data_IF_634392808522
#
_entry.id   IF_634392808522
#
_cell.length_a   1.000
_cell.length_b   1.000
_cell.length_c   1.000
_cell.angle_alpha   90.00
_cell.angle_beta   90.00
_cell.angle_gamma   90.00
#
_symmetry.space_group_name_H-M   'P 1'
#
loop_
_entity.id
_entity.type
_entity.pdbx_description
1 polymer ?
#
# COMPACT_ATOMS: atom_id res chain seq x y z
N UNK A 1 -24.36 -61.70 -2.94
CA UNK A 1 -22.90 -61.15 -2.49
C UNK A 1 -22.18 -60.68 -3.81
N UNK A 2 -22.07 -59.74 -4.34
CA UNK A 2 -21.26 -58.45 -5.01
C UNK A 2 -22.06 -57.44 -4.47
N UNK A 3 -22.30 -57.17 -3.69
CA UNK A 3 -22.94 -55.51 -3.21
C UNK A 3 -22.23 -54.41 -3.36
N UNK A 4 -20.76 -54.42 -4.19
CA UNK A 4 -19.79 -53.50 -4.07
C UNK A 4 -20.18 -52.92 -5.88
N UNK A 5 -20.05 -51.49 -5.96
CA UNK A 5 -19.85 -50.90 -7.22
C UNK A 5 -19.25 -51.67 -7.67
N UNK A 6 -19.18 -52.20 -9.04
CA UNK A 6 -18.23 -52.31 -9.43
C UNK A 6 -17.01 -51.39 -9.57
N UNK A 7 -15.59 -51.80 -9.32
CA UNK A 7 -14.80 -50.91 -9.40
C UNK A 7 -14.04 -50.20 -10.81
N UNK A 8 -14.87 -50.50 -11.60
CA UNK A 8 -14.87 -50.05 -13.26
C UNK A 8 -16.02 -49.10 -13.43
N UNK A 9 -16.61 -48.88 -12.49
CA UNK A 9 -18.19 -48.26 -12.45
C UNK A 9 -17.28 -46.84 -11.23
N UNK A 10 -16.71 -47.34 -10.63
CA UNK A 10 -15.95 -45.95 -9.72
C UNK A 10 -15.11 -45.28 -10.98
N UNK A 11 -14.13 -45.62 -11.29
CA UNK A 11 -13.00 -45.42 -11.66
C UNK A 11 -13.57 -44.50 -13.26
N UNK A 12 -14.85 -45.43 -13.49
CA UNK A 12 -15.67 -44.38 -14.86
C UNK A 12 -16.20 -43.01 -14.27
N UNK A 13 -16.96 -42.84 -13.29
CA UNK A 13 -17.53 -41.97 -12.55
C UNK A 13 -16.26 -41.05 -12.22
N UNK A 14 -15.27 -41.51 -11.89
CA UNK A 14 -14.46 -40.73 -11.73
C UNK A 14 -13.69 -39.85 -12.76
N UNK A 15 -13.35 -40.45 -14.31
CA UNK A 15 -13.12 -40.02 -15.65
C UNK A 15 -14.01 -38.86 -15.86
N UNK A 16 -14.99 -39.53 -15.26
CA UNK A 16 -15.97 -38.38 -15.79
C UNK A 16 -16.16 -37.08 -15.52
N UNK A 17 -15.87 -37.14 -14.07
CA UNK A 17 -16.08 -35.89 -13.40
C UNK A 17 -14.93 -35.36 -13.34
N UNK A 18 -13.92 -35.88 -13.37
CA UNK A 18 -12.09 -34.98 -13.52
C UNK A 18 -12.36 -34.62 -15.03
N UNK A 19 -12.24 -35.31 -16.12
CA UNK A 19 -12.69 -34.58 -17.36
C UNK A 19 -13.68 -33.68 -17.24
N UNK A 20 -14.76 -33.29 -16.80
CA UNK A 20 -15.41 -32.37 -16.88
C UNK A 20 -15.12 -31.41 -16.36
N UNK A 21 -14.60 -31.23 -14.87
CA UNK A 21 -13.90 -30.26 -14.54
C UNK A 21 -12.88 -29.94 -15.07
N UNK A 22 -12.18 -30.51 -15.37
CA UNK A 22 -10.83 -29.76 -16.65
C UNK A 22 -11.24 -28.67 -17.55
N UNK A 23 -12.64 -29.20 -18.12
CA UNK A 23 -13.04 -28.70 -19.33
C UNK A 23 -14.24 -27.26 -18.57
N UNK A 24 -14.61 -27.32 -17.37
CA UNK A 24 -14.88 -26.18 -16.94
C UNK A 24 -14.07 -25.38 -16.44
N UNK A 25 -12.84 -25.69 -16.25
CA UNK A 25 -11.84 -24.48 -16.07
C UNK A 25 -11.19 -23.97 -17.80
N UNK A 26 -11.45 -24.93 -18.52
CA UNK A 26 -11.10 -23.85 -19.83
C UNK A 26 -12.33 -22.22 -20.07
N UNK A 27 -11.40 -21.65 -21.19
CA UNK A 27 -11.91 -20.55 -21.42
C UNK A 27 -13.04 -20.44 -22.47
N UNK A 28 -12.77 -21.64 -23.09
CA UNK A 28 -14.39 -21.44 -24.73
C UNK A 28 -15.54 -21.80 -24.31
N UNK A 29 -16.77 -21.37 -24.43
CA UNK A 29 -17.97 -21.84 -23.54
C UNK A 29 -18.63 -22.77 -24.21
N UNK A 30 -18.00 -23.76 -25.36
CA UNK A 30 -18.28 -24.85 -26.04
C UNK A 30 -17.46 -25.94 -25.12
N UNK A 31 -16.35 -25.41 -24.67
CA UNK A 31 -15.57 -26.28 -24.18
C UNK A 31 -16.35 -26.57 -22.58
N UNK A 32 -16.72 -25.79 -22.00
CA UNK A 32 -17.52 -25.45 -20.40
C UNK A 32 -18.80 -26.22 -20.86
N UNK A 33 -19.56 -25.82 -21.77
CA UNK A 33 -20.63 -26.71 -21.80
C UNK A 33 -20.41 -28.54 -21.83
N UNK A 34 -19.60 -28.85 -22.72
CA UNK A 34 -19.21 -30.16 -22.65
C UNK A 34 -18.84 -30.50 -21.24
N UNK A 35 -17.86 -29.79 -20.55
CA UNK A 35 -17.71 -30.00 -19.44
C UNK A 35 -18.76 -30.27 -18.28
N UNK A 36 -19.90 -29.57 -18.15
CA UNK A 36 -21.02 -29.70 -17.78
C UNK A 36 -22.04 -30.61 -17.82
N UNK A 37 -21.85 -31.36 -19.48
CA UNK A 37 -22.66 -32.35 -19.74
C UNK A 37 -21.73 -33.52 -19.22
N UNK A 38 -20.57 -33.68 -19.18
CA UNK A 38 -19.97 -34.71 -18.98
C UNK A 38 -19.93 -35.20 -17.22
N UNK A 39 -19.57 -34.17 -16.74
CA UNK A 39 -19.98 -33.76 -14.77
C UNK A 39 -21.18 -34.28 -14.79
N UNK A 40 -22.17 -33.73 -15.67
CA UNK A 40 -23.94 -34.29 -14.95
C UNK A 40 -24.28 -35.49 -15.47
N UNK A 41 -23.41 -36.22 -16.44
CA UNK A 41 -23.46 -38.06 -16.82
C UNK A 41 -22.44 -38.79 -15.88
N UNK A 42 -21.93 -37.71 -15.17
CA UNK A 42 -20.54 -38.73 -14.51
C UNK A 42 -21.68 -39.15 -12.67
N UNK A 43 -22.36 -37.70 -12.57
CA UNK A 43 -23.13 -37.54 -11.45
C UNK A 43 -24.64 -38.72 -11.33
N UNK A 44 -25.19 -38.82 -12.92
CA UNK A 44 -25.97 -39.79 -12.75
C UNK A 44 -25.71 -41.00 -12.68
N UNK A 45 -24.42 -41.58 -13.21
CA UNK A 45 -23.61 -42.54 -12.61
C UNK A 45 -23.31 -42.56 -11.15
N UNK A 46 -22.95 -41.71 -11.00
CA UNK A 46 -22.60 -41.61 -9.08
C UNK A 46 -23.95 -42.16 -8.38
N UNK A 47 -25.06 -41.44 -8.69
CA UNK A 47 -26.08 -41.85 -8.15
C UNK A 47 -26.60 -43.04 -8.63
N UNK A 48 -26.54 -43.58 -9.96
CA UNK A 48 -26.94 -45.13 -9.94
C UNK A 48 -25.85 -46.40 -9.44
N UNK A 49 -24.86 -45.88 -9.17
CA UNK A 49 -24.39 -46.86 -8.30
C UNK A 49 -24.48 -46.51 -6.56
N UNK A 50 -25.38 -45.55 -6.01
CA UNK A 50 -25.66 -45.72 -4.77
C UNK A 50 -27.33 -47.06 -4.51
N UNK A 51 -27.60 -47.10 -5.73
CA UNK A 51 -28.83 -47.70 -6.16
C UNK A 51 -28.75 -49.39 -5.17
N UNK A 52 -27.65 -49.73 -5.40
CA UNK A 52 -27.74 -51.27 -4.71
C UNK A 52 -27.78 -52.01 -5.95
N UNK A 53 -28.04 -53.85 -5.87
CA UNK A 53 -27.72 -55.16 -6.96
C UNK A 53 -28.49 -54.58 -7.77
N UNK A 54 -27.93 -55.32 -9.00
CA UNK A 54 -28.55 -55.01 -10.14
C UNK A 54 -29.67 -56.28 -9.80
N UNK A 55 -31.13 -55.63 -10.35
CA UNK A 55 -32.53 -56.39 -10.26
C UNK A 55 -33.22 -56.12 -11.54
N UNK A 56 -34.11 -56.71 -11.61
CA UNK A 56 -35.53 -56.39 -12.66
C UNK A 56 -35.71 -54.87 -12.69
N UNK A 57 -36.57 -54.47 -13.76
CA UNK A 57 -37.24 -53.06 -13.99
C UNK A 57 -38.42 -53.34 -12.58
N UNK A 58 -38.22 -52.42 -11.94
CA UNK A 58 -39.19 -51.80 -10.72
C UNK A 58 -40.83 -51.56 -11.93
N UNK A 59 -41.09 -52.79 -12.36
CA UNK A 59 -42.06 -52.61 -12.54
C UNK A 59 -43.29 -53.49 -12.11
N UNK A 60 -44.42 -53.36 -11.90
CA UNK A 60 -45.62 -54.19 -11.43
C UNK A 60 -45.97 -55.61 -12.60
N UNK A 61 -45.90 -56.89 -11.87
CA UNK A 61 -46.09 -57.70 -12.78
C UNK A 61 -45.31 -58.11 -13.50
N UNK A 62 -44.02 -57.45 -13.63
CA UNK A 62 -42.83 -58.30 -14.34
C UNK A 62 -41.73 -58.91 -13.91
N UNK A 63 -41.35 -58.32 -12.07
CA UNK A 63 -40.18 -58.75 -11.30
C UNK A 63 -41.21 -59.04 -9.97
N UNK A 64 -40.52 -60.33 -8.73
CA UNK A 64 -40.82 -60.21 -7.85
C UNK A 64 -40.37 -59.02 -7.13
N UNK A 65 -40.67 -58.66 -6.29
CA UNK A 65 -40.74 -57.23 -5.64
C UNK A 65 -39.42 -56.97 -5.06
N UNK A 66 -38.76 -58.76 -4.69
CA UNK A 66 -37.54 -58.54 -3.60
C UNK A 66 -36.44 -58.83 -4.67
N UNK A 67 -36.48 -58.81 -6.25
CA UNK A 67 -35.83 -59.01 -7.03
C UNK A 67 -35.43 -57.49 -8.24
N UNK A 68 -36.69 -56.71 -7.33
CA UNK A 68 -36.83 -55.39 -8.08
C UNK A 68 -35.41 -54.35 -8.01
N UNK A 69 -34.78 -53.80 -8.68
CA UNK A 69 -33.91 -52.56 -8.74
C UNK A 69 -34.60 -51.60 -8.38
N UNK A 70 -34.08 -50.93 -7.09
CA UNK A 70 -34.64 -49.42 -6.12
C UNK A 70 -35.10 -48.52 -7.32
N UNK A 71 -36.66 -47.98 -7.21
CA UNK A 71 -37.08 -47.18 -8.08
C UNK A 71 -36.73 -45.74 -7.69
N UNK A 72 -36.10 -45.29 -6.15
CA UNK A 72 -35.64 -43.99 -5.57
C UNK A 72 -34.76 -43.61 -6.58
N UNK A 73 -33.37 -44.33 -7.00
CA UNK A 73 -32.34 -43.22 -7.54
C UNK A 73 -32.81 -43.59 -9.56
N UNK A 74 -33.62 -43.90 -9.68
CA UNK A 74 -33.85 -44.03 -11.20
C UNK A 74 -35.07 -42.84 -11.49
N UNK A 75 -35.47 -42.72 -10.29
CA UNK A 75 -36.43 -40.63 -10.80
C UNK A 75 -35.99 -40.22 -10.27
N UNK A 76 -34.76 -40.21 -9.42
CA UNK A 76 -33.70 -39.23 -8.97
C UNK A 76 -32.61 -38.53 -10.48
N UNK A 77 -32.22 -39.51 -11.12
CA UNK A 77 -31.55 -39.50 -12.66
C UNK A 77 -32.61 -39.05 -13.82
N UNK A 78 -33.55 -39.69 -13.62
CA UNK A 78 -34.51 -39.02 -14.94
C UNK A 78 -34.76 -37.20 -14.44
N UNK A 79 -35.27 -36.98 -13.61
CA UNK A 79 -34.84 -35.81 -12.78
C UNK A 79 -34.11 -34.88 -12.96
N UNK A 80 -32.66 -35.57 -12.49
CA UNK A 80 -31.61 -34.76 -13.30
C UNK A 80 -31.21 -34.80 -14.73
N UNK A 81 -31.18 -35.27 -15.47
CA UNK A 81 -31.29 -35.28 -17.15
C UNK A 81 -32.08 -34.31 -17.99
N UNK A 82 -33.65 -33.90 -16.96
CA UNK A 82 -34.35 -32.89 -17.89
C UNK A 82 -33.68 -31.55 -17.26
N UNK A 83 -33.00 -31.74 -15.64
CA UNK A 83 -32.76 -30.42 -15.67
C UNK A 83 -31.24 -30.22 -16.68
N UNK A 84 -30.59 -31.27 -16.54
CA UNK A 84 -29.29 -30.86 -17.38
C UNK A 84 -29.83 -30.72 -18.89
N UNK A 85 -30.31 -31.27 -19.58
CA UNK A 85 -31.20 -30.51 -20.90
C UNK A 85 -31.57 -29.29 -20.64
N UNK A 86 -32.35 -28.95 -19.74
CA UNK A 86 -32.47 -27.55 -20.08
C UNK A 86 -31.36 -26.65 -19.56
N UNK A 87 -30.57 -26.57 -18.81
CA UNK A 87 -29.08 -25.72 -18.22
C UNK A 87 -28.74 -26.20 -19.95
N UNK A 88 -28.21 -27.14 -20.25
CA UNK A 88 -27.40 -27.23 -21.64
C UNK A 88 -28.08 -26.61 -23.08
N UNK A 89 -29.21 -26.57 -22.48
CA UNK A 89 -30.22 -25.89 -24.52
C UNK A 89 -30.04 -24.23 -23.85
N UNK A 90 -29.67 -23.84 -22.27
CA UNK A 90 -29.53 -22.26 -21.99
C UNK A 90 -28.48 -21.98 -22.53
N UNK A 91 -27.29 -22.86 -22.13
CA UNK A 91 -25.70 -22.16 -22.28
C UNK A 91 -25.18 -22.17 -23.56
N UNK A 92 -26.08 -23.38 -24.64
CA UNK A 92 -26.10 -23.52 -25.84
C UNK A 92 -26.52 -22.33 -26.30
N UNK A 93 -27.72 -21.43 -25.83
CA UNK A 93 -28.72 -20.54 -26.53
C UNK A 93 -27.43 -19.74 -26.43
N UNK A 94 -27.32 -19.22 -24.96
CA UNK A 94 -25.94 -18.03 -24.73
C UNK A 94 -24.99 -18.01 -25.19
N UNK A 95 -23.87 -19.65 -25.76
CA UNK A 95 -23.21 -19.59 -26.64
C UNK A 95 -23.17 -19.24 -28.00
N UNK A 96 -24.62 -19.53 -28.65
CA UNK A 96 -24.75 -19.42 -29.81
C UNK A 96 -25.10 -17.44 -29.91
N UNK A 97 -25.25 -17.12 -28.64
CA UNK A 97 -25.50 -15.32 -29.01
C UNK A 97 -24.33 -14.96 -28.84
N UNK A 98 -23.32 -15.51 -27.92
CA UNK A 98 -21.71 -14.63 -27.52
C UNK A 98 -21.06 -15.05 -28.71
N UNK A 99 -21.39 -15.84 -29.76
CA UNK A 99 -20.54 -15.94 -30.57
C UNK A 99 -21.35 -15.49 -31.94
N UNK A 100 -22.72 -14.92 -32.05
CA UNK A 100 -23.33 -14.03 -33.14
C UNK A 100 -22.71 -12.46 -32.49
N UNK A 101 -22.42 -12.50 -31.46
CA UNK A 101 -22.37 -11.10 -31.10
C UNK A 101 -20.51 -10.55 -31.20
N UNK A 102 -19.81 -11.35 -30.66
CA UNK A 102 -18.17 -11.85 -30.74
C UNK A 102 -17.77 -12.27 -31.59
N UNK A 103 -18.09 -12.89 -32.19
CA UNK A 103 -17.20 -13.40 -33.57
C UNK A 103 -16.36 -15.20 -33.19
N UNK A 104 -16.25 -14.94 -31.39
CA UNK A 104 -16.00 -16.22 -30.92
C UNK A 104 -16.57 -16.45 -29.56
N UNK A 105 -16.09 -17.34 -29.02
CA UNK A 105 -16.88 -18.13 -27.95
C UNK A 105 -16.39 -18.11 -26.30
N UNK A 106 -14.53 -17.39 -26.03
CA UNK A 106 -13.74 -17.19 -25.53
C UNK A 106 -14.87 -16.20 -24.55
N UNK A 107 -14.92 -16.88 -22.99
CA UNK A 107 -15.03 -15.79 -21.98
C UNK A 107 -13.65 -15.06 -21.88
N UNK A 108 -14.18 -13.66 -21.75
CA UNK A 108 -13.60 -12.58 -21.75
C UNK A 108 -12.67 -12.17 -20.49
N UNK A 109 -11.71 -11.69 -19.91
CA UNK A 109 -11.43 -11.14 -18.44
C UNK A 109 -11.95 -9.61 -18.60
N UNK A 110 -12.59 -9.47 -17.39
CA UNK A 110 -13.76 -8.29 -17.43
C UNK A 110 -12.73 -6.92 -17.72
N UNK A 111 -12.71 -5.82 -18.27
CA UNK A 111 -12.36 -4.59 -18.26
C UNK A 111 -12.38 -4.06 -16.89
N UNK A 112 -13.41 -4.40 -16.52
CA UNK A 112 -13.34 -3.50 -15.12
C UNK A 112 -11.96 -4.15 -13.85
N UNK A 113 -12.26 -5.52 -13.93
CA UNK A 113 -10.72 -5.98 -13.33
C UNK A 113 -9.56 -5.61 -13.35
N UNK A 114 -9.11 -5.43 -15.18
CA UNK A 114 -8.31 -5.06 -15.62
C UNK A 114 -7.80 -3.27 -14.81
N UNK A 115 -8.94 -2.48 -14.88
CA UNK A 115 -8.73 -1.16 -14.26
C UNK A 115 -8.71 -1.29 -12.78
N UNK A 116 -8.98 -2.15 -12.47
CA UNK A 116 -8.78 -2.11 -10.66
C UNK A 116 -7.35 -1.90 -10.90
N UNK A 117 -6.72 -3.08 -11.73
CA UNK A 117 -4.69 -3.18 -11.73
C UNK A 117 -4.35 -2.31 -11.39
N UNK A 118 -4.72 -1.11 -13.09
CA UNK A 118 -4.04 0.38 -13.26
C UNK A 118 -4.40 0.71 -12.25
N UNK A 119 -5.54 0.99 -11.74
CA UNK A 119 -6.04 1.63 -10.38
C UNK A 119 -5.15 1.59 -8.81
N UNK A 120 -4.50 0.21 -8.87
CA UNK A 120 -3.07 -0.07 -7.52
C UNK A 120 -1.90 0.64 -7.72
N UNK A 121 -1.38 1.51 -9.10
CA UNK A 121 -0.59 1.95 -9.33
C UNK A 121 -0.58 3.77 -8.88
N UNK A 122 -2.08 3.91 -9.17
CA UNK A 122 -2.01 5.30 -8.44
C UNK A 122 -2.27 5.17 -6.89
N UNK A 123 -2.64 4.12 -6.52
CA UNK A 123 -2.63 4.53 -5.15
C UNK A 123 -1.76 3.86 -4.12
N UNK A 124 -0.57 3.38 -5.07
CA UNK A 124 0.69 2.93 -4.89
C UNK A 124 1.22 4.56 -4.62
N UNK A 125 1.22 4.98 -6.14
CA UNK A 125 2.20 6.18 -5.94
C UNK A 125 1.57 7.14 -5.25
N UNK A 126 0.13 7.32 -4.97
CA UNK A 126 -0.08 8.28 -3.85
C UNK A 126 0.65 7.85 -2.61
N UNK A 127 0.22 6.85 -2.27
CA UNK A 127 0.92 6.42 -0.57
C UNK A 127 2.18 6.94 -0.41
N UNK A 128 3.08 6.43 -2.34
CA UNK A 128 5.30 6.35 -1.90
C UNK A 128 4.81 7.96 -1.62
N UNK A 129 4.29 8.66 -1.93
CA UNK A 129 4.27 10.62 -1.89
C UNK A 129 4.38 10.94 -0.79
N UNK A 130 3.12 10.13 0.06
CA UNK A 130 2.71 10.73 1.19
C UNK A 130 3.95 10.50 2.45
N UNK A 131 4.21 9.13 2.42
CA UNK A 131 5.31 8.70 2.78
C UNK A 131 6.52 9.79 2.82
N UNK A 132 6.94 10.17 1.59
CA UNK A 132 8.24 11.12 1.49
C UNK A 132 7.81 12.56 1.69
N UNK A 133 6.53 12.88 1.83
CA UNK A 133 6.51 14.24 2.53
C UNK A 133 6.26 13.68 4.01
N UNK A 134 6.17 12.87 4.89
CA UNK A 134 5.73 12.44 5.79
C UNK A 134 7.37 12.51 6.11
N UNK A 135 8.44 11.90 5.79
CA UNK A 135 9.81 11.87 6.06
C UNK A 135 10.11 13.19 6.02
N UNK A 136 10.16 14.31 5.31
CA UNK A 136 10.79 15.17 4.86
C UNK A 136 10.26 16.26 5.94
N UNK A 137 8.81 16.33 6.71
CA UNK A 137 8.44 16.73 7.65
C UNK A 137 8.73 16.42 9.01
N UNK A 138 9.27 15.27 8.86
CA UNK A 138 9.72 14.77 10.54
C UNK A 138 11.56 14.81 10.71
N UNK A 139 11.69 15.40 9.24
CA UNK A 139 13.61 15.76 9.48
C UNK A 139 13.27 16.82 9.29
N UNK A 140 12.86 17.35 8.95
CA UNK A 140 13.02 19.30 8.98
C UNK A 140 12.47 19.59 10.64
N UNK A 141 11.90 19.18 11.13
CA UNK A 141 10.88 19.13 12.41
C UNK A 141 11.94 19.25 13.45
N UNK A 142 13.16 18.06 13.47
CA UNK A 142 14.45 17.48 13.82
C UNK A 142 15.59 18.41 14.19
N UNK A 143 15.33 18.94 12.58
CA UNK A 143 16.70 20.02 12.47
C UNK A 143 15.86 21.55 13.45
N UNK A 144 14.60 21.53 13.45
CA UNK A 144 14.20 22.75 13.89
C UNK A 144 14.03 22.68 15.48
N UNK A 145 13.89 21.06 16.18
CA UNK A 145 14.20 21.01 17.52
C UNK A 145 15.53 21.15 17.98
N UNK A 146 16.85 20.65 16.97
CA UNK A 146 18.28 20.37 17.52
C UNK A 146 18.43 22.18 17.57
N UNK A 147 17.97 22.96 16.47
CA UNK A 147 18.28 24.54 16.25
C UNK A 147 18.35 24.72 17.51
N UNK A 148 17.03 24.89 18.13
CA UNK A 148 16.34 25.47 19.06
C UNK A 148 16.80 25.40 20.54
N UNK A 149 17.07 23.62 20.82
CA UNK A 149 18.27 23.12 21.95
C UNK A 149 19.46 23.61 21.95
N UNK A 150 19.97 23.86 20.62
CA UNK A 150 21.40 24.69 20.44
C UNK A 150 21.61 26.45 20.96
N UNK A 151 20.51 27.03 20.51
CA UNK A 151 20.14 28.84 21.13
C UNK A 151 20.35 28.32 22.39
N UNK A 152 18.40 27.77 23.26
CA UNK A 152 18.29 27.64 24.54
C UNK A 152 20.11 27.45 24.94
N UNK A 153 20.51 26.46 24.87
CA UNK A 153 22.50 26.08 25.54
C UNK A 153 22.93 27.46 25.22
N UNK A 154 23.30 28.47 24.47
CA UNK A 154 23.60 29.25 24.25
C UNK A 154 23.75 29.87 25.21
N UNK A 155 21.70 30.44 24.83
CA UNK A 155 21.29 31.66 26.11
C UNK A 155 20.96 31.31 27.64
N UNK A 156 21.29 30.14 27.71
CA UNK A 156 21.92 29.40 29.41
C UNK A 156 23.15 29.93 29.46
N UNK A 157 24.36 29.92 28.83
CA UNK A 157 25.66 30.59 29.33
C UNK A 157 25.85 31.27 28.90
N UNK A 158 24.92 32.67 27.92
CA UNK A 158 24.59 33.98 28.21
C UNK A 158 24.46 34.69 29.85
N UNK A 159 23.39 33.94 30.24
CA UNK A 159 22.30 34.16 31.23
C UNK A 159 23.68 33.81 32.87
N UNK A 160 24.47 32.73 32.79
CA UNK A 160 25.49 32.53 33.63
C UNK A 160 26.57 33.50 33.44
N UNK A 161 26.76 33.92 32.13
CA UNK A 161 28.42 35.16 32.41
C UNK A 161 27.83 36.55 32.52
N UNK A 162 26.23 36.78 32.39
CA UNK A 162 25.55 37.39 32.96
C UNK A 162 25.64 37.96 34.81
N UNK A 163 25.04 36.04 35.06
CA UNK A 163 25.27 36.87 36.44
C UNK A 163 26.46 36.43 36.79
N UNK A 164 27.65 36.07 36.49
CA UNK A 164 28.97 36.49 37.27
C UNK A 164 29.46 37.77 37.04
N UNK A 165 29.14 38.51 36.01
CA UNK A 165 29.40 40.06 35.85
C UNK A 165 28.67 41.05 36.75
N UNK A 166 27.25 40.21 37.11
CA UNK A 166 26.71 41.09 38.09
C UNK A 166 27.16 40.80 39.23
N UNK A 167 27.57 39.42 39.63
CA UNK A 167 28.42 39.18 41.34
C UNK A 167 30.06 40.10 41.38
N UNK A 168 30.60 40.21 40.23
CA UNK A 168 31.79 41.32 39.94
C UNK A 168 31.17 42.64 40.24
N UNK A 169 30.38 43.21 39.76
CA UNK A 169 29.98 44.37 39.78
C UNK A 169 29.37 44.26 41.39
N UNK A 170 28.60 43.53 41.96
CA UNK A 170 28.15 43.74 43.36
C UNK A 170 29.14 43.54 44.61
N UNK A 171 30.41 42.95 43.97
CA UNK A 171 31.31 42.81 44.92
C UNK A 171 32.46 44.23 44.83
N UNK A 172 32.56 44.53 43.57
CA UNK A 172 33.24 45.65 43.48
C UNK A 172 32.49 47.09 44.03
N UNK A 173 31.20 47.19 44.30
CA UNK A 173 30.88 48.58 44.96
C UNK A 173 30.45 47.77 46.25
N UNK A 174 30.91 46.78 46.74
CA UNK A 174 31.36 46.38 48.49
C UNK A 174 32.87 47.16 48.51
N UNK A 175 33.40 46.46 47.87
CA UNK A 175 34.80 47.01 48.23
C UNK A 175 35.05 48.64 48.30
N UNK A 176 34.11 49.11 46.78
CA UNK A 176 34.49 50.41 47.02
C UNK A 176 33.93 51.34 48.61
N UNK A 177 32.51 50.98 48.79
CA UNK A 177 32.33 51.45 50.08
C UNK A 177 33.01 51.20 51.15
N UNK A 178 33.99 49.79 51.19
CA UNK A 178 34.94 49.83 52.41
C UNK A 178 35.31 50.69 52.01
N UNK A 179 36.17 51.11 50.88
CA UNK A 179 37.31 52.20 50.99
C UNK A 179 36.59 53.44 50.92
N UNK A 180 35.28 53.75 50.94
CA UNK A 180 34.84 55.17 51.61
C UNK A 180 34.35 54.96 52.86
N UNK A 181 34.37 54.05 53.53
CA UNK A 181 34.48 54.15 55.36
C UNK A 181 35.81 53.69 55.85
N UNK A 182 36.72 54.06 55.66
CA UNK A 182 38.45 53.92 55.96
C UNK A 182 38.81 55.38 55.54
N UNK A 183 40.02 55.64 56.19
CA UNK A 183 40.06 57.28 56.53
C UNK A 183 41.53 57.54 55.02
N UNK A 184 41.50 57.02 54.56
CA UNK A 184 42.24 57.40 53.45
C UNK A 184 42.49 58.23 52.41
N UNK A 185 44.08 58.49 52.12
CA UNK A 185 44.02 59.98 51.30
C UNK A 185 43.42 60.25 50.41
N UNK A 186 42.97 61.19 49.82
CA UNK A 186 41.77 61.51 48.46
C UNK A 186 42.98 61.17 47.01
N UNK A 187 43.86 61.37 47.44
CA UNK A 187 44.82 61.18 45.84
C UNK A 187 44.91 59.62 45.63
N UNK A 188 44.53 58.52 46.55
CA UNK A 188 44.51 57.29 46.40
C UNK A 188 43.23 56.81 46.42
N UNK A 189 42.41 57.46 46.88
CA UNK A 189 40.58 56.95 45.97
C UNK A 189 40.48 57.53 44.62
N UNK A 190 41.53 58.34 44.48
CA UNK A 190 41.04 58.92 43.06
C UNK A 190 41.80 57.95 42.01
N UNK A 191 42.96 57.32 42.34
CA UNK A 191 43.58 56.16 41.14
C UNK A 191 43.03 55.28 41.22
N UNK A 192 41.94 54.19 42.56
CA UNK A 192 42.10 53.41 42.30
C UNK A 192 40.80 53.85 41.73
N UNK A 193 39.49 54.52 41.51
CA UNK A 193 38.09 54.77 41.14
C UNK A 193 38.87 54.36 39.26
N UNK A 194 39.68 55.95 39.05
CA UNK A 194 40.15 55.78 37.69
C UNK A 194 40.71 54.44 37.04
N UNK A 195 41.78 53.32 37.93
CA UNK A 195 42.11 52.35 37.60
C UNK A 195 40.88 51.20 37.03
N UNK A 196 39.81 50.89 37.96
CA UNK A 196 38.71 50.52 38.38
C UNK A 196 37.40 50.75 37.97
N UNK A 197 37.36 52.01 37.05
CA UNK A 197 36.50 52.33 35.38
C UNK A 197 37.35 52.24 34.72
N UNK A 198 38.41 52.30 34.29
CA UNK A 198 38.92 52.08 33.08
C UNK A 198 38.72 50.18 33.13
N UNK A 199 39.00 49.42 33.98
CA UNK A 199 38.89 47.95 34.22
C UNK A 199 37.48 47.08 33.85
N UNK A 200 36.37 48.19 34.35
CA UNK A 200 34.90 47.96 33.83
C UNK A 200 34.67 48.23 32.96
N UNK A 201 35.49 49.71 32.21
CA UNK A 201 34.68 49.84 30.72
C UNK A 201 35.37 48.80 29.65
N UNK A 202 36.46 48.25 29.73
CA UNK A 202 37.26 47.28 29.27
C UNK A 202 36.41 46.59 28.85
N UNK A 203 36.27 45.43 30.60
CA UNK A 203 35.49 44.14 30.27
C UNK A 203 33.58 44.47 29.86
N UNK A 204 32.97 45.59 29.62
CA UNK A 204 31.95 45.87 29.11
C UNK A 204 32.12 45.84 27.85
N UNK A 205 33.49 46.92 27.18
CA UNK A 205 33.58 46.90 25.65
C UNK A 205 33.95 45.10 24.82
N UNK A 206 34.57 44.34 26.06
CA UNK A 206 35.10 43.21 25.61
C UNK A 206 33.41 41.93 25.78
N UNK A 207 32.82 42.16 26.67
CA UNK A 207 31.18 41.77 26.41
C UNK A 207 30.34 42.16 24.90
N UNK A 208 30.35 43.35 25.08
CA UNK A 208 29.73 44.22 24.17
C UNK A 208 30.41 43.63 22.42
N UNK A 209 31.58 43.30 22.17
CA UNK A 209 32.09 42.44 20.99
C UNK A 209 31.63 41.00 20.92
N UNK A 210 31.69 40.42 22.36
CA UNK A 210 31.21 39.54 22.07
C UNK A 210 29.58 38.92 21.31
N UNK A 211 29.08 39.80 22.03
CA UNK A 211 26.97 39.44 22.08
C UNK A 211 27.37 39.93 20.08
N UNK A 212 27.71 40.63 20.03
CA UNK A 212 27.93 41.29 18.13
C UNK A 212 28.40 40.03 17.77
N UNK A 213 28.90 39.50 17.73
CA UNK A 213 30.11 38.30 17.05
C UNK A 213 28.93 36.95 17.05
N UNK A 214 28.60 36.29 18.40
CA UNK A 214 27.28 35.36 18.57
C UNK A 214 26.46 35.71 17.71
N UNK A 215 25.76 36.94 17.68
CA UNK A 215 24.36 37.51 16.74
C UNK A 215 24.73 37.25 15.25
N UNK A 216 25.87 37.57 14.94
CA UNK A 216 26.24 37.53 13.79
C UNK A 216 26.16 36.08 12.98
N UNK A 217 27.40 35.65 14.34
CA UNK A 217 27.12 33.78 13.91
C UNK A 217 25.80 33.27 13.39
N UNK A 218 25.44 33.49 14.56
CA UNK A 218 23.44 32.86 14.50
C UNK A 218 22.88 33.66 13.59
N UNK A 219 22.90 34.68 13.00
CA UNK A 219 21.94 35.42 11.90
C UNK A 219 22.65 34.63 10.66
N UNK A 220 24.19 34.06 10.57
CA UNK A 220 24.53 33.02 9.27
C UNK A 220 24.10 31.70 9.44
N UNK A 221 23.86 31.29 10.56
CA UNK A 221 23.18 29.60 10.70
C UNK A 221 21.65 29.15 10.44
N UNK A 222 21.31 30.76 10.86
CA UNK A 222 19.70 30.79 10.05
C UNK A 222 19.29 31.15 8.90
N UNK A 223 20.08 31.95 8.10
CA UNK A 223 20.21 31.91 6.77
C UNK A 223 20.58 30.43 5.95
N UNK A 224 21.81 30.42 6.58
CA UNK A 224 22.13 28.98 5.74
C UNK A 224 20.89 27.74 5.57
N UNK A 225 20.43 27.39 7.46
CA UNK A 225 19.26 26.54 7.81
C UNK A 225 18.38 26.39 6.73
N UNK A 226 17.70 27.99 6.34
CA UNK A 226 16.39 28.21 5.38
C UNK A 226 16.48 28.15 4.68
N UNK A 227 17.95 28.17 3.78
CA UNK A 227 18.39 27.82 2.39
C UNK A 227 17.96 26.47 2.34
N UNK A 228 19.09 25.42 3.30
CA UNK A 228 19.06 24.34 3.01
C UNK A 228 17.45 23.82 3.42
N UNK A 229 16.45 24.15 4.07
CA UNK A 229 15.17 23.61 4.29
C UNK A 229 14.49 23.88 2.66
N UNK A 230 14.63 25.25 1.84
CA UNK A 230 14.35 25.30 0.78
C UNK A 230 14.51 24.70 -0.28
N UNK A 231 16.15 24.37 -0.51
CA UNK A 231 17.14 23.27 -1.73
C UNK A 231 15.86 21.89 -1.46
N UNK A 232 15.66 21.58 0.08
CA UNK A 232 15.31 20.18 0.36
C UNK A 232 13.67 20.03 -0.37
N UNK A 233 12.80 21.09 0.04
CA UNK A 233 11.73 21.25 -0.56
C UNK A 233 11.93 21.36 -2.00
N UNK A 234 12.91 22.25 -2.62
CA UNK A 234 12.25 22.46 -4.20
C UNK A 234 12.99 20.82 -4.69
N UNK A 235 13.97 20.27 -4.37
CA UNK A 235 14.34 18.61 -4.65
C UNK A 235 13.10 17.69 -4.97
N UNK A 236 12.64 17.64 -3.59
CA UNK A 236 10.99 16.62 -3.23
C UNK A 236 10.26 17.28 -4.53
N UNK A 237 9.93 18.48 -4.58
CA UNK A 237 8.91 18.88 -5.51
C UNK A 237 9.05 18.34 -7.04
N UNK A 238 10.86 18.33 -7.19
CA UNK A 238 11.40 17.81 -8.85
C UNK A 238 10.85 16.46 -8.51
N UNK A 239 11.33 15.65 -7.16
CA UNK A 239 11.05 14.16 -7.43
C UNK A 239 9.59 13.72 -7.49
N UNK A 240 9.13 14.36 -6.96
CA UNK A 240 7.49 13.83 -6.84
C UNK A 240 6.54 14.11 -8.49
N UNK A 241 7.28 15.23 -9.08
CA UNK A 241 6.32 15.57 -10.19
C UNK A 241 7.46 15.09 -11.44
N UNK A 242 8.80 14.22 -11.24
CA UNK A 242 9.45 13.27 -12.16
C UNK A 242 8.78 11.97 -12.01
N UNK A 243 8.36 11.57 -10.60
CA UNK A 243 7.63 10.71 -10.69
C UNK A 243 6.20 10.55 -11.12
N UNK A 244 5.60 11.98 -10.89
CA UNK A 244 4.04 11.80 -11.68
C UNK A 244 3.80 11.76 -13.23
N UNK A 245 5.12 12.05 -13.91
CA UNK A 245 5.39 12.02 -15.09
C UNK A 245 5.09 10.62 -15.76
N UNK A 246 6.47 9.81 -15.06
CA UNK A 246 6.60 8.77 -15.19
C UNK A 246 5.24 7.80 -15.12
N UNK A 247 4.43 7.73 -14.01
CA UNK A 247 3.55 7.45 -13.98
C UNK A 247 2.18 7.12 -15.49
N UNK A 248 2.43 9.12 -15.88
CA UNK A 248 1.27 9.18 -16.68
C UNK A 248 1.89 8.60 -18.26
N UNK A 249 3.31 8.76 -18.51
CA UNK A 249 3.97 8.09 -19.30
C UNK A 249 3.32 6.46 -19.64
N UNK A 250 3.74 5.97 -18.69
CA UNK A 250 3.22 4.48 -18.66
C UNK A 250 1.90 4.31 -18.93
N UNK A 251 1.15 4.78 -18.15
CA UNK A 251 -0.13 5.00 -18.51
C UNK A 251 -0.56 4.96 -19.73
N UNK A 252 0.13 6.29 -20.43
CA UNK A 252 -0.27 6.80 -22.27
C UNK A 252 0.33 5.53 -23.00
N UNK A 253 1.09 4.81 -22.77
CA UNK A 253 2.07 3.85 -23.44
C UNK A 253 1.41 2.65 -23.35
N UNK A 254 1.23 2.53 -22.19
CA UNK A 254 0.07 0.95 -22.26
C UNK A 254 -1.24 1.23 -22.64
N UNK A 255 -2.07 2.12 -22.73
CA UNK A 255 -3.08 2.80 -23.50
C UNK A 255 -2.52 2.61 -25.01
N UNK A 256 -1.64 3.02 -25.38
CA UNK A 256 -1.38 2.81 -26.86
C UNK A 256 -1.05 1.78 -27.38
N UNK A 257 -0.25 1.11 -26.45
CA UNK A 257 -0.15 -0.62 -27.09
C UNK A 257 -1.62 -1.51 -26.81
N UNK A 258 -2.73 -1.08 -25.87
CA UNK A 258 -4.13 -1.64 -25.85
C UNK A 258 -4.81 -1.18 -27.30
N UNK A 259 -5.02 -0.08 -27.60
CA UNK A 259 -5.42 0.28 -28.77
C UNK A 259 -4.88 -0.68 -29.86
N UNK A 260 -3.48 -0.46 -30.06
CA UNK A 260 -2.57 -1.27 -31.19
C UNK A 260 -3.14 -2.77 -31.32
N UNK A 261 -3.33 -3.20 -29.99
CA UNK A 261 -3.29 -4.89 -30.04
C UNK A 261 -5.52 -4.76 -30.49
N UNK A 262 -5.94 -3.97 -30.23
CA UNK A 262 -7.28 -3.75 -30.75
C UNK A 262 -7.67 -3.72 -32.44
N UNK A 263 -6.69 -2.61 -32.82
CA UNK A 263 -6.69 -2.83 -34.17
C UNK A 263 -6.21 -3.58 -34.79
N UNK A 264 -5.52 -4.80 -34.33
CA UNK A 264 -4.76 -5.91 -34.98
C UNK A 264 -5.73 -7.01 -34.76
N UNK A 265 -6.79 -6.91 -33.86
CA UNK A 265 -7.40 -8.27 -33.82
C UNK A 265 -8.45 -7.61 -35.08
N UNK A 266 -8.73 -6.41 -35.60
CA UNK A 266 -9.62 -6.01 -36.51
C UNK A 266 -9.03 -6.31 -37.37
N UNK A 267 -7.67 -6.71 -37.78
CA UNK A 267 -6.94 -6.65 -38.92
C UNK A 267 -6.88 -7.87 -39.49
N UNK A 268 -6.88 -8.81 -38.34
CA UNK A 268 -6.55 -10.29 -38.68
C UNK A 268 -7.72 -11.19 -39.20
N UNK A 269 -8.99 -10.77 -39.59
CA UNK A 269 -9.80 -11.54 -39.75
C UNK A 269 -10.44 -11.53 -41.52
N UNK A 270 -9.03 -11.68 -42.64
CA UNK A 270 -9.26 -11.52 -43.75
C UNK A 270 -8.97 -13.26 -44.42
#
# INVERSE_FOLDING_TARGET
>A
MNDTPTILLVVVVGVLVAAGVALLLERSLTRILLGVILLGNGVNLMILSTGGAAGGPPLLGLTPVEEMSDPLPQAMILTAIVITLGVTAFLLAMAYRSWQLQGHDEVQDDAEDRRISTGGERRELRRRIREQRRGLYKEIKAQRSDLKARIAAEDRREEAERAEIREQLAAAQRDLDACLSDDHDDETRQRYIDDRTEGVRATIEKARGRVRASRHELASHLRADKEAERRQRKELRRRIRAQKRQVRSQIRAERERLARAEDSDLQGAD
#
